data_IF_126704328167
#
_entry.id   IF_126704328167
#
_cell.length_a   1.000
_cell.length_b   1.000
_cell.length_c   1.000
_cell.angle_alpha   90.00
_cell.angle_beta   90.00
_cell.angle_gamma   90.00
#
_symmetry.space_group_name_H-M   'P 1'
#
loop_
_entity.id
_entity.type
_entity.pdbx_description
1 polymer ?
#
# COMPACT_ATOMS: atom_id res chain seq x y z
N UNK A 1 -9.88 -34.70 4.10
CA UNK A 1 -11.42 -34.81 2.77
C UNK A 1 -12.23 -34.40 2.37
N UNK A 2 -12.79 -33.85 1.44
CA UNK A 2 -14.67 -33.41 1.63
C UNK A 2 -15.33 -34.31 1.29
N UNK A 3 -16.79 -34.49 1.80
CA UNK A 3 -17.57 -35.53 1.65
C UNK A 3 -17.85 -36.46 0.25
N UNK A 4 -17.66 -35.66 -0.68
CA UNK A 4 -17.96 -35.91 -2.21
C UNK A 4 -16.53 -36.74 -2.39
N UNK A 5 -15.59 -36.60 -1.94
CA UNK A 5 -14.16 -37.36 -2.58
C UNK A 5 -13.74 -38.61 -1.34
N UNK A 6 -14.39 -38.81 -0.35
CA UNK A 6 -14.21 -39.99 -0.07
C UNK A 6 -15.44 -41.12 -0.57
N UNK A 7 -16.81 -40.41 -0.56
CA UNK A 7 -18.19 -41.18 -1.73
C UNK A 7 -17.63 -41.86 -3.07
N UNK A 8 -16.27 -40.64 -3.89
CA UNK A 8 -15.83 -41.29 -5.12
C UNK A 8 -14.87 -42.51 -5.19
N UNK A 9 -13.98 -42.44 -3.58
CA UNK A 9 -13.11 -43.44 -3.74
C UNK A 9 -13.60 -44.79 -2.70
N UNK A 10 -14.77 -44.68 -2.15
CA UNK A 10 -15.61 -46.08 -1.64
C UNK A 10 -16.38 -46.56 -3.25
N UNK A 11 -16.70 -45.34 -4.29
CA UNK A 11 -17.53 -46.06 -5.37
C UNK A 11 -16.37 -46.96 -6.29
N UNK A 12 -15.25 -46.37 -5.87
CA UNK A 12 -14.12 -46.79 -6.97
C UNK A 12 -13.31 -48.37 -5.86
N UNK A 13 -13.96 -48.04 -4.75
CA UNK A 13 -13.24 -49.53 -4.23
C UNK A 13 -14.51 -50.52 -4.52
N UNK A 14 -15.88 -50.14 -4.69
CA UNK A 14 -16.93 -50.87 -4.59
C UNK A 14 -16.78 -51.41 -6.41
N UNK A 15 -16.36 -50.82 -7.19
CA UNK A 15 -16.41 -51.12 -8.73
C UNK A 15 -14.91 -52.22 -9.23
N UNK A 16 -13.89 -51.65 -7.62
CA UNK A 16 -12.78 -52.91 -7.69
C UNK A 16 -13.38 -54.49 -7.63
N UNK A 17 -14.04 -54.52 -6.22
CA UNK A 17 -14.78 -55.53 -5.73
C UNK A 17 -15.29 -56.44 -6.89
N UNK A 18 -16.67 -55.84 -7.14
CA UNK A 18 -17.27 -56.09 -8.82
C UNK A 18 -16.63 -56.66 -9.51
N UNK A 19 -15.80 -55.87 -9.81
CA UNK A 19 -14.61 -56.11 -11.17
C UNK A 19 -13.70 -57.82 -10.45
N UNK A 20 -13.25 -57.72 -8.80
CA UNK A 20 -13.13 -58.98 -8.62
C UNK A 20 -13.68 -60.53 -8.79
N UNK A 21 -15.32 -60.10 -8.01
CA UNK A 21 -15.88 -60.81 -7.94
C UNK A 21 -16.51 -61.63 -9.36
N UNK A 22 -16.83 -60.46 -10.42
CA UNK A 22 -16.79 -60.92 -11.60
C UNK A 22 -16.00 -61.72 -12.59
N UNK A 23 -14.48 -61.15 -12.03
CA UNK A 23 -13.23 -62.21 -13.04
C UNK A 23 -12.94 -63.42 -12.23
N UNK A 24 -13.56 -63.60 -10.81
CA UNK A 24 -13.61 -65.46 -10.69
C UNK A 24 -14.66 -66.17 -11.10
N UNK A 25 -15.70 -65.78 -11.88
CA UNK A 25 -16.28 -66.69 -13.24
C UNK A 25 -16.08 -66.18 -14.30
N UNK A 26 -15.02 -65.61 -14.14
CA UNK A 26 -15.05 -65.49 -16.01
C UNK A 26 -14.26 -66.34 -16.73
N UNK A 27 -14.97 -66.50 -17.89
CA UNK A 27 -14.96 -67.77 -18.80
C UNK A 27 -13.90 -67.65 -19.94
N UNK A 28 -12.54 -68.39 -19.83
CA UNK A 28 -11.81 -68.23 -20.85
C UNK A 28 -11.99 -68.12 -22.52
N UNK A 29 -11.53 -66.66 -22.98
CA UNK A 29 -11.36 -66.51 -24.34
C UNK A 29 -11.61 -64.54 -24.01
N UNK A 30 -10.91 -64.41 -25.02
CA UNK A 30 -11.42 -62.71 -25.23
C UNK A 30 -12.93 -62.92 -25.84
N UNK A 31 -13.81 -61.85 -25.44
CA UNK A 31 -14.85 -60.86 -26.07
C UNK A 31 -15.00 -61.36 -27.62
N UNK A 32 -13.95 -60.95 -28.57
CA UNK A 32 -14.18 -61.25 -29.62
C UNK A 32 -14.14 -62.55 -30.10
N UNK A 33 -13.47 -63.56 -29.38
CA UNK A 33 -13.33 -64.92 -29.57
C UNK A 33 -14.42 -65.97 -29.78
N UNK A 34 -15.15 -65.52 -27.99
CA UNK A 34 -16.41 -65.94 -27.60
C UNK A 34 -17.69 -65.69 -28.87
N UNK A 35 -17.48 -64.17 -29.70
CA UNK A 35 -18.25 -63.59 -30.19
C UNK A 35 -18.53 -64.61 -31.68
N UNK A 36 -16.93 -64.71 -32.40
CA UNK A 36 -17.01 -65.49 -33.28
C UNK A 36 -16.92 -66.82 -33.41
N UNK A 37 -17.25 -67.39 -32.26
CA UNK A 37 -17.07 -68.56 -31.86
C UNK A 37 -18.73 -69.16 -32.38
N UNK A 38 -19.90 -68.11 -31.43
CA UNK A 38 -21.02 -68.29 -31.34
C UNK A 38 -21.52 -68.04 -32.61
N UNK A 39 -20.97 -67.20 -33.92
CA UNK A 39 -21.58 -66.84 -35.22
C UNK A 39 -21.00 -67.86 -35.84
N UNK A 40 -19.64 -68.91 -35.56
CA UNK A 40 -19.79 -69.81 -36.58
C UNK A 40 -20.41 -70.80 -36.50
N UNK A 41 -20.75 -71.11 -34.96
CA UNK A 41 -21.68 -72.72 -34.83
C UNK A 41 -23.07 -72.34 -35.26
N UNK A 42 -23.52 -70.59 -35.10
CA UNK A 42 -25.10 -70.28 -35.80
C UNK A 42 -24.71 -70.73 -37.00
N UNK A 43 -23.81 -70.25 -37.91
CA UNK A 43 -23.68 -70.57 -39.67
C UNK A 43 -23.59 -72.14 -39.97
N UNK A 44 -23.41 -72.92 -39.25
CA UNK A 44 -22.90 -73.90 -39.12
C UNK A 44 -24.15 -75.17 -38.56
N UNK A 45 -25.19 -74.33 -38.15
CA UNK A 45 -26.55 -74.55 -37.83
C UNK A 45 -27.49 -74.46 -38.48
N UNK A 46 -27.26 -73.27 -39.61
CA UNK A 46 -27.90 -72.40 -40.87
C UNK A 46 -27.38 -73.20 -42.23
N UNK A 47 -26.36 -73.54 -42.00
CA UNK A 47 -25.52 -74.16 -43.85
C UNK A 47 -25.79 -76.03 -43.93
N UNK A 48 -25.55 -76.07 -42.79
CA UNK A 48 -25.58 -77.78 -42.55
C UNK A 48 -27.02 -78.35 -42.19
N UNK A 49 -27.23 -80.07 -42.86
CA UNK A 49 -28.63 -80.61 -42.49
C UNK A 49 -28.01 -81.18 -41.61
N UNK A 50 -27.97 -80.85 -40.08
CA UNK A 50 -27.31 -81.85 -39.08
C UNK A 50 -28.74 -82.72 -38.54
N UNK A 51 -28.58 -84.10 -37.76
CA UNK A 51 -29.22 -84.66 -36.93
C UNK A 51 -29.82 -83.82 -35.94
N UNK A 52 -30.77 -84.37 -35.75
CA UNK A 52 -31.41 -83.04 -34.15
C UNK A 52 -30.56 -83.58 -33.02
N UNK A 53 -29.92 -85.04 -32.76
CA UNK A 53 -28.90 -84.56 -31.63
C UNK A 53 -27.92 -83.47 -31.83
N UNK A 54 -26.90 -83.25 -32.72
CA UNK A 54 -25.82 -82.78 -32.89
C UNK A 54 -26.37 -81.34 -33.00
N UNK A 55 -27.37 -80.86 -33.70
CA UNK A 55 -28.20 -79.21 -33.69
C UNK A 55 -28.20 -79.13 -32.25
N UNK A 56 -28.93 -80.04 -31.47
CA UNK A 56 -29.47 -79.28 -29.89
C UNK A 56 -27.63 -79.10 -29.10
N UNK A 57 -26.79 -80.19 -29.20
CA UNK A 57 -25.80 -80.10 -29.11
C UNK A 57 -25.25 -78.52 -29.13
N UNK A 58 -24.89 -78.40 -30.13
CA UNK A 58 -24.55 -76.81 -30.77
C UNK A 58 -25.11 -76.25 -30.16
N UNK A 59 -26.62 -75.99 -29.72
CA UNK A 59 -27.54 -75.15 -29.57
C UNK A 59 -27.49 -75.03 -27.94
N UNK A 60 -26.96 -75.39 -27.40
CA UNK A 60 -26.51 -75.95 -25.81
C UNK A 60 -24.85 -75.24 -26.07
N UNK A 61 -23.97 -75.82 -26.62
CA UNK A 61 -23.01 -74.77 -26.35
C UNK A 61 -23.10 -73.04 -26.94
N UNK A 62 -24.08 -72.74 -27.94
CA UNK A 62 -23.83 -71.33 -28.08
C UNK A 62 -24.77 -70.83 -26.82
N UNK A 63 -25.57 -71.63 -26.24
CA UNK A 63 -26.09 -70.92 -24.90
C UNK A 63 -24.86 -70.71 -23.74
N UNK A 64 -24.30 -71.54 -23.91
CA UNK A 64 -23.27 -71.35 -22.89
C UNK A 64 -22.41 -70.13 -23.35
N UNK A 65 -21.87 -70.26 -24.33
CA UNK A 65 -20.98 -69.15 -24.53
C UNK A 65 -21.68 -67.45 -24.78
N UNK A 66 -23.25 -67.73 -24.96
CA UNK A 66 -23.79 -66.07 -24.49
C UNK A 66 -24.14 -66.16 -23.22
N UNK A 67 -24.00 -67.48 -22.37
CA UNK A 67 -23.84 -66.99 -20.87
C UNK A 67 -22.52 -66.23 -20.48
N UNK A 68 -21.72 -66.94 -20.96
CA UNK A 68 -20.23 -66.44 -20.69
C UNK A 68 -20.20 -64.45 -21.18
N UNK A 69 -20.47 -64.45 -22.88
CA UNK A 69 -20.90 -63.25 -23.29
C UNK A 69 -21.60 -61.94 -22.80
N UNK A 70 -22.34 -62.12 -21.76
CA UNK A 70 -22.89 -61.58 -20.99
C UNK A 70 -21.85 -61.21 -19.72
N UNK A 71 -21.41 -62.39 -18.99
CA UNK A 71 -20.62 -61.75 -18.04
C UNK A 71 -19.34 -60.74 -18.24
N UNK A 72 -18.45 -61.25 -19.91
CA UNK A 72 -17.33 -60.48 -20.26
C UNK A 72 -18.16 -58.94 -20.43
N UNK A 73 -19.12 -58.90 -21.31
CA UNK A 73 -19.61 -57.82 -21.45
C UNK A 73 -20.05 -56.87 -19.56
N UNK A 74 -20.74 -57.58 -18.97
CA UNK A 74 -20.62 -56.34 -17.88
C UNK A 74 -19.26 -56.13 -17.26
N UNK A 75 -17.82 -57.09 -17.17
CA UNK A 75 -17.00 -56.86 -16.59
C UNK A 75 -16.59 -55.35 -17.40
N UNK A 76 -16.18 -55.50 -18.97
CA UNK A 76 -15.93 -54.64 -19.62
C UNK A 76 -16.71 -53.11 -19.04
N UNK A 77 -18.17 -53.37 -19.08
CA UNK A 77 -18.79 -51.80 -18.79
C UNK A 77 -18.49 -51.66 -17.49
N UNK A 78 -18.06 -52.41 -16.36
CA UNK A 78 -17.25 -51.77 -15.06
C UNK A 78 -16.25 -51.46 -14.89
N UNK A 79 -15.48 -51.88 -16.09
CA UNK A 79 -13.75 -51.76 -16.20
C UNK A 79 -13.77 -50.29 -16.79
N UNK A 80 -14.76 -49.86 -17.62
CA UNK A 80 -14.38 -48.44 -18.46
C UNK A 80 -15.39 -47.58 -17.46
N UNK A 81 -15.79 -47.64 -16.54
CA UNK A 81 -16.02 -47.00 -15.79
C UNK A 81 -15.44 -46.63 -14.74
N UNK A 82 -14.67 -47.53 -14.33
CA UNK A 82 -13.56 -47.64 -13.24
C UNK A 82 -12.58 -46.73 -13.42
N UNK A 83 -12.16 -46.74 -15.29
CA UNK A 83 -11.03 -46.06 -16.25
C UNK A 83 -11.25 -44.66 -16.08
N UNK A 84 -13.04 -44.01 -16.36
CA UNK A 84 -13.45 -43.00 -16.51
C UNK A 84 -13.06 -42.28 -15.24
N UNK A 85 -13.52 -42.79 -13.91
CA UNK A 85 -13.72 -42.02 -12.32
C UNK A 85 -12.12 -42.44 -12.19
N UNK A 86 -10.96 -43.13 -12.75
CA UNK A 86 -9.35 -42.73 -12.35
C UNK A 86 -8.89 -41.95 -13.27
N UNK A 87 -9.69 -41.50 -14.43
CA UNK A 87 -9.28 -40.53 -15.37
C UNK A 87 -9.43 -39.20 -14.87
N UNK A 88 -10.98 -38.79 -14.42
CA UNK A 88 -11.38 -37.94 -13.57
C UNK A 88 -10.52 -37.29 -11.96
N UNK A 89 -9.59 -38.24 -11.33
CA UNK A 89 -9.21 -38.44 -10.13
C UNK A 89 -7.77 -37.82 -10.70
N UNK A 90 -7.05 -38.16 -11.39
CA UNK A 90 -6.08 -37.91 -11.89
C UNK A 90 -5.78 -36.66 -12.17
N UNK A 91 -7.50 -35.96 -12.97
CA UNK A 91 -7.44 -34.79 -13.29
C UNK A 91 -7.57 -33.65 -12.16
N UNK A 92 -7.81 -34.03 -11.26
CA UNK A 92 -8.67 -33.27 -10.36
C UNK A 92 -7.19 -32.91 -9.59
N UNK A 93 -6.50 -34.29 -9.57
CA UNK A 93 -5.07 -34.03 -8.59
C UNK A 93 -4.05 -33.14 -9.60
N UNK A 94 -3.99 -33.00 -11.27
CA UNK A 94 -2.79 -32.25 -11.67
C UNK A 94 -3.37 -30.87 -11.76
N UNK A 95 -5.14 -30.63 -11.62
CA UNK A 95 -5.21 -29.12 -11.34
C UNK A 95 -5.24 -28.66 -9.64
N UNK A 96 -5.44 -29.40 -9.05
CA UNK A 96 -5.04 -29.07 -7.63
C UNK A 96 -3.58 -28.60 -7.35
N UNK A 97 -2.31 -29.38 -7.94
CA UNK A 97 -1.16 -29.17 -8.38
C UNK A 97 -0.48 -27.98 -8.65
N UNK A 98 -1.42 -27.76 -9.97
CA UNK A 98 -1.03 -26.13 -10.97
C UNK A 98 -2.02 -25.11 -9.87
N UNK A 99 -3.09 -25.08 -9.18
CA UNK A 99 -3.49 -24.45 -8.39
C UNK A 99 -2.93 -23.82 -6.99
N UNK A 100 -2.23 -24.92 -6.47
CA UNK A 100 -1.08 -25.14 -5.27
C UNK A 100 0.40 -23.77 -5.54
N UNK A 101 0.47 -24.65 -7.26
CA UNK A 101 1.92 -23.35 -7.65
C UNK A 101 1.50 -22.26 -7.74
N UNK A 102 0.26 -21.55 -8.14
CA UNK A 102 -0.03 -20.15 -8.20
C UNK A 102 0.02 -19.90 -7.02
N UNK A 103 -0.66 -20.81 -6.09
CA UNK A 103 -1.03 -19.85 -4.98
C UNK A 103 0.28 -19.73 -4.10
N UNK A 104 1.05 -20.57 -4.20
CA UNK A 104 2.38 -20.56 -3.97
C UNK A 104 3.19 -19.31 -4.48
N UNK A 105 3.43 -19.26 -5.96
CA UNK A 105 3.90 -18.05 -6.13
C UNK A 105 2.94 -16.86 -5.95
N UNK A 106 1.80 -16.78 -6.03
CA UNK A 106 1.51 -14.96 -5.84
C UNK A 106 1.80 -15.05 -3.62
N UNK A 107 1.76 -16.02 -3.10
CA UNK A 107 1.93 -15.63 -1.87
C UNK A 107 3.68 -15.33 -1.34
N UNK A 108 4.45 -15.80 -2.69
CA UNK A 108 5.74 -15.11 -2.29
C UNK A 108 5.86 -13.63 -2.60
N UNK A 109 5.45 -13.36 -4.05
CA UNK A 109 4.83 -12.54 -4.78
C UNK A 109 4.46 -11.28 -3.12
N UNK A 110 3.42 -11.36 -2.96
CA UNK A 110 2.84 -10.97 -1.44
C UNK A 110 3.83 -10.97 -0.47
N UNK A 111 4.50 -11.75 -0.19
CA UNK A 111 6.02 -11.07 0.45
C UNK A 111 6.53 -10.48 0.22
N UNK A 112 6.91 -10.34 -1.25
CA UNK A 112 8.16 -9.74 -1.56
C UNK A 112 7.59 -8.12 -1.47
N UNK A 113 6.62 -8.15 -2.11
CA UNK A 113 5.85 -6.26 -2.00
C UNK A 113 5.61 -5.91 -0.59
N UNK A 114 5.57 -6.88 0.66
CA UNK A 114 5.24 -6.33 2.02
C UNK A 114 6.47 -6.14 2.53
N UNK A 115 7.84 -6.57 2.17
CA UNK A 115 9.31 -6.36 2.94
C UNK A 115 9.53 -5.15 1.74
N UNK A 116 9.10 -5.00 0.71
CA UNK A 116 9.35 -3.98 0.27
C UNK A 116 8.71 -2.61 0.17
N UNK A 117 7.28 -2.62 1.31
CA UNK A 117 6.51 -1.75 1.73
C UNK A 117 7.09 -1.46 2.63
N UNK A 118 7.46 -2.26 3.89
CA UNK A 118 8.22 -2.36 5.05
C UNK A 118 9.51 -1.13 5.17
N UNK A 119 10.31 -1.29 4.14
CA UNK A 119 11.60 -1.03 3.58
C UNK A 119 11.09 0.63 2.99
N UNK A 120 9.90 0.67 2.45
CA UNK A 120 9.25 2.26 2.24
C UNK A 120 9.51 3.28 3.47
N UNK A 121 8.21 1.80 4.51
CA UNK A 121 7.52 2.93 5.68
C UNK A 121 8.99 3.17 6.70
N UNK A 122 9.91 2.46 6.66
CA UNK A 122 11.37 2.34 7.45
C UNK A 122 12.07 3.73 7.04
N UNK A 123 12.42 3.71 5.78
CA UNK A 123 12.78 5.36 5.15
C UNK A 123 12.08 6.51 5.16
N UNK A 124 10.53 6.46 5.45
CA UNK A 124 9.45 7.50 5.21
C UNK A 124 9.85 7.95 6.73
N UNK A 125 10.03 7.27 8.28
CA UNK A 125 9.84 7.49 9.10
C UNK A 125 11.21 8.19 9.71
N UNK A 126 12.43 7.58 8.76
CA UNK A 126 13.90 7.96 9.45
C UNK A 126 13.98 9.39 8.28
N UNK A 127 13.42 9.98 7.60
CA UNK A 127 13.13 11.24 7.10
C UNK A 127 12.43 12.39 7.64
N UNK A 128 11.03 11.34 8.18
CA UNK A 128 9.67 12.45 9.14
C UNK A 128 11.26 12.78 10.81
N UNK A 129 11.94 11.52 10.98
CA UNK A 129 12.36 11.86 12.14
C UNK A 129 13.54 13.40 11.90
N UNK A 130 14.10 13.18 10.65
CA UNK A 130 14.95 14.64 10.00
C UNK A 130 14.63 15.47 9.86
N UNK A 131 13.18 15.41 9.77
CA UNK A 131 12.68 16.65 9.25
C UNK A 131 11.92 17.38 10.24
N UNK A 132 11.92 16.78 11.48
CA UNK A 132 11.18 16.91 12.22
C UNK A 132 12.15 17.80 13.53
N UNK A 133 13.09 16.91 13.39
CA UNK A 133 15.20 17.78 13.83
C UNK A 133 15.34 19.24 13.24
N UNK A 134 14.89 18.73 11.60
CA UNK A 134 15.30 20.37 11.32
C UNK A 134 14.37 21.20 11.23
N UNK A 135 13.47 20.49 11.32
CA UNK A 135 11.73 21.98 12.31
C UNK A 135 11.88 22.49 13.80
N UNK A 136 12.56 21.42 14.48
CA UNK A 136 12.79 22.21 16.00
C UNK A 136 13.88 22.80 15.90
N UNK A 137 14.63 22.90 15.22
CA UNK A 137 16.61 23.51 14.77
C UNK A 137 15.60 24.87 14.55
N UNK A 138 14.97 25.21 13.46
CA UNK A 138 14.24 26.18 12.61
C UNK A 138 13.75 27.04 13.93
N UNK A 139 12.52 26.48 14.75
CA UNK A 139 11.69 27.34 15.45
C UNK A 139 12.45 28.07 16.62
N UNK A 140 13.89 27.49 17.11
CA UNK A 140 14.48 27.47 18.15
C UNK A 140 15.41 28.72 17.93
N UNK A 141 16.09 28.69 16.16
CA UNK A 141 16.59 29.58 15.74
C UNK A 141 15.69 31.59 15.75
N UNK A 142 14.69 30.87 15.53
CA UNK A 142 13.89 31.85 14.61
C UNK A 142 13.42 32.70 16.21
N UNK A 143 13.30 32.02 17.39
CA UNK A 143 13.11 32.15 18.83
C UNK A 143 14.09 33.34 19.31
N UNK A 144 15.25 32.89 18.83
CA UNK A 144 16.23 33.48 19.63
C UNK A 144 16.62 34.69 18.64
N UNK A 145 16.24 34.70 17.34
CA UNK A 145 16.32 36.08 15.69
C UNK A 145 15.49 37.21 16.56
N UNK A 146 14.04 36.72 17.09
CA UNK A 146 13.10 37.43 17.37
C UNK A 146 13.81 38.24 18.57
N UNK A 147 14.11 37.16 19.63
CA UNK A 147 14.92 37.79 20.76
C UNK A 147 15.38 39.09 20.63
N UNK A 148 16.44 38.58 19.91
CA UNK A 148 17.14 39.43 19.30
C UNK A 148 17.11 40.96 18.63
N UNK A 149 15.72 40.51 17.76
CA UNK A 149 15.48 41.60 17.40
C UNK A 149 14.17 42.90 18.77
N UNK A 150 13.72 42.16 19.18
CA UNK A 150 13.04 42.71 20.53
C UNK A 150 14.06 44.02 20.71
N UNK A 151 15.55 43.11 21.04
CA UNK A 151 16.71 43.94 21.84
C UNK A 151 16.80 45.17 20.71
N UNK A 152 16.84 45.15 19.78
CA UNK A 152 17.46 46.09 18.61
C UNK A 152 16.27 47.37 18.74
N UNK A 153 14.77 46.72 18.53
CA UNK A 153 14.23 47.58 18.60
C UNK A 153 14.13 48.80 20.17
N UNK A 154 13.81 47.88 21.12
CA UNK A 154 14.24 48.59 22.44
C UNK A 154 15.37 49.61 22.39
N UNK A 155 16.65 49.01 21.70
CA UNK A 155 17.83 49.99 21.62
C UNK A 155 17.71 51.15 20.85
N UNK A 156 17.21 50.88 19.37
CA UNK A 156 16.46 52.06 18.82
C UNK A 156 15.13 52.89 19.16
N UNK A 157 14.85 52.72 20.16
CA UNK A 157 13.47 53.89 21.08
C UNK A 157 14.70 54.39 22.31
N UNK A 158 15.38 53.56 22.80
CA UNK A 158 16.32 54.58 23.53
C UNK A 158 17.18 55.03 22.74
N UNK A 159 17.57 55.25 21.54
CA UNK A 159 18.65 56.20 21.15
C UNK A 159 17.87 57.26 20.38
N UNK A 160 16.95 56.72 20.40
CA UNK A 160 15.77 58.19 19.68
C UNK A 160 15.30 59.08 20.92
N UNK A 161 15.02 58.49 21.98
CA UNK A 161 14.79 59.43 23.34
C UNK A 161 16.23 60.30 23.87
N UNK A 162 16.83 59.42 23.86
CA UNK A 162 18.36 60.80 23.99
C UNK A 162 18.54 60.94 23.29
N UNK A 163 18.23 61.24 21.64
CA UNK A 163 18.69 62.03 20.62
C UNK A 163 17.59 63.77 20.60
N UNK A 164 16.17 63.35 21.40
CA UNK A 164 15.28 63.89 21.53
C UNK A 164 15.79 64.73 22.73
N UNK A 165 16.27 64.06 24.00
CA UNK A 165 16.88 64.71 25.10
C UNK A 165 17.53 65.84 24.83
N UNK A 166 18.79 65.15 24.55
CA UNK A 166 20.12 65.85 23.32
C UNK A 166 19.32 67.06 22.48
N UNK A 167 18.87 66.95 21.73
CA UNK A 167 17.68 67.75 21.19
C UNK A 167 17.73 69.12 21.96
N UNK A 168 16.86 69.04 23.06
CA UNK A 168 15.51 69.94 24.06
C UNK A 168 16.86 70.34 24.80
N UNK A 169 17.96 69.47 25.27
CA UNK A 169 18.94 70.50 25.89
C UNK A 169 19.63 71.54 25.33
N UNK A 170 20.52 71.08 24.16
CA UNK A 170 20.69 72.41 23.14
C UNK A 170 20.13 72.87 22.98
N UNK A 171 18.65 73.12 22.65
CA UNK A 171 17.63 74.18 22.50
C UNK A 171 17.90 74.88 23.54
N UNK A 172 17.79 74.43 24.78
CA UNK A 172 17.16 74.91 26.05
C UNK A 172 18.90 76.19 26.27
N UNK A 173 20.55 75.53 26.08
CA UNK A 173 21.11 76.08 26.54
C UNK A 173 21.61 76.89 25.02
N UNK A 174 21.12 76.99 24.05
CA UNK A 174 20.91 77.80 22.89
C UNK A 174 19.98 79.54 23.30
N UNK A 175 18.87 79.01 23.83
CA UNK A 175 17.38 79.71 24.73
C UNK A 175 18.36 80.79 25.67
N UNK A 176 18.86 79.68 26.29
CA UNK A 176 20.08 80.73 28.03
C UNK A 176 20.99 81.43 27.66
N UNK A 177 21.52 80.97 26.89
CA UNK A 177 22.58 81.91 25.81
C UNK A 177 21.92 82.93 24.94
N UNK A 178 21.01 83.37 24.43
CA UNK A 178 20.48 84.25 24.07
C UNK A 178 19.87 84.97 24.87
N UNK A 179 19.09 84.46 26.00
CA UNK A 179 18.56 85.47 27.23
C UNK A 179 19.97 86.23 27.65
N UNK A 180 20.94 85.69 28.26
CA UNK A 180 22.51 86.04 29.10
C UNK A 180 22.30 87.33 27.78
N UNK A 181 23.09 87.24 26.29
CA UNK A 181 23.61 87.74 25.51
C UNK A 181 22.16 89.06 25.05
N UNK A 182 21.02 89.25 25.46
CA UNK A 182 20.15 90.11 25.66
C UNK A 182 20.04 91.16 27.07
N UNK A 183 20.11 90.05 28.15
CA UNK A 183 20.41 90.79 29.39
C UNK A 183 21.84 91.54 29.53
N UNK A 184 22.61 90.83 28.91
CA UNK A 184 24.13 91.91 28.72
C UNK A 184 24.03 93.03 27.78
N UNK A 185 23.41 92.79 26.67
CA UNK A 185 23.29 94.47 26.32
C UNK A 185 22.24 94.90 26.83
N UNK A 186 21.02 94.99 27.43
CA UNK A 186 20.14 95.87 27.61
C UNK A 186 20.98 96.63 29.07
N UNK A 187 21.78 95.78 29.80
CA UNK A 187 22.29 95.91 30.74
C UNK A 187 23.31 97.00 30.80
N UNK A 188 24.24 97.10 29.36
CA UNK A 188 24.84 98.00 28.94
C UNK A 188 24.47 99.02 28.06
N UNK A 189 23.45 98.85 28.02
CA UNK A 189 22.57 100.17 27.09
C UNK A 189 21.98 101.07 28.34
N UNK A 190 21.82 100.41 29.34
CA UNK A 190 20.80 100.87 30.40
C UNK A 190 22.00 101.85 31.57
N UNK A 191 22.96 101.41 31.37
CA UNK A 191 23.98 101.96 32.02
C UNK A 191 24.64 102.92 31.47
N UNK A 192 24.93 102.99 29.73
CA UNK A 192 25.11 104.43 29.28
C UNK A 192 24.45 105.29 29.20
N UNK A 193 22.98 104.91 29.43
CA UNK A 193 21.44 105.68 29.10
C UNK A 193 21.63 106.56 30.44
N UNK A 194 21.67 105.80 31.33
CA UNK A 194 22.22 106.31 32.55
C UNK A 194 23.68 107.51 33.34
N UNK A 195 24.38 107.34 32.23
CA UNK A 195 25.34 107.67 32.20
C UNK A 195 25.93 108.87 31.28
N UNK A 196 24.67 108.87 30.07
CA UNK A 196 24.98 110.06 29.72
C UNK A 196 25.48 109.63 28.23
N UNK A 197 26.23 108.77 28.06
CA UNK A 197 26.92 108.06 27.04
C UNK A 197 25.56 108.11 25.73
N UNK A 198 26.54 108.13 24.48
CA UNK A 198 25.70 107.82 23.23
C UNK A 198 25.36 106.30 23.00
N UNK A 199 24.29 106.15 22.77
CA UNK A 199 23.70 104.77 22.38
C UNK A 199 24.26 104.02 21.11
N UNK A 200 24.46 103.11 20.82
CA UNK A 200 24.38 102.62 19.33
C UNK A 200 22.97 102.37 18.75
N UNK A 201 22.50 102.27 17.44
CA UNK A 201 21.17 102.26 16.99
C UNK A 201 21.10 100.93 17.79
N UNK A 202 21.35 99.73 17.52
CA UNK A 202 21.10 98.32 18.15
C UNK A 202 20.53 98.40 19.64
N UNK A 203 21.46 99.30 20.29
CA UNK A 203 20.83 99.29 21.96
C UNK A 203 19.71 100.34 22.01
N UNK A 204 20.00 101.49 21.43
CA UNK A 204 18.54 101.92 21.42
C UNK A 204 17.25 101.27 20.59
N UNK A 205 17.44 100.48 19.82
CA UNK A 205 16.26 99.67 19.72
C UNK A 205 15.26 98.71 19.91
N UNK A 206 16.57 98.03 20.92
CA UNK A 206 16.11 97.10 21.62
C UNK A 206 15.52 97.53 23.45
N UNK A 207 16.04 98.71 23.38
CA UNK A 207 15.28 99.49 25.01
C UNK A 207 14.11 100.12 24.12
N UNK A 208 13.99 100.72 23.23
CA UNK A 208 12.37 100.92 22.45
C UNK A 208 11.49 99.91 22.67
N UNK A 209 12.00 98.70 22.25
CA UNK A 209 11.11 97.72 21.61
C UNK A 209 10.03 96.93 23.30
N UNK A 210 11.50 97.33 24.15
CA UNK A 210 11.04 96.77 25.70
C UNK A 210 10.35 97.75 26.46
N UNK A 211 10.15 99.07 25.68
CA UNK A 211 9.28 99.73 26.69
C UNK A 211 10.43 101.22 27.73
N UNK A 212 11.87 100.82 27.82
CA UNK A 212 12.53 100.88 28.88
C UNK A 212 13.21 102.03 28.38
N UNK A 213 12.42 102.98 27.61
CA UNK A 213 13.46 104.66 27.16
C UNK A 213 12.08 105.39 27.53
#
# INVERSE_FOLDING_TARGET
MSSKGKEKHEKVSELQEKIWALNEKRPDGNLRQVTREIEKLDWEIQTNSLPVKEEQELINQIRELETQLVVQKRIKKVKDKLFELRTEQNGFGTEAKTIHEKLSELAEQSQKYHLQMIGVVEKARDLQAEANEAHQKYVETRQQAQQKHEKCVELMETIKAIEQELKETADKKQGERKGELQKDLEERALSKLKSGKKLLWEEFQFLAEKGLL
#
